data_IF_944363254904
#
_entry.id   IF_944363254904
#
_cell.length_a   1.000
_cell.length_b   1.000
_cell.length_c   1.000
_cell.angle_alpha   90.00
_cell.angle_beta   90.00
_cell.angle_gamma   90.00
#
_symmetry.space_group_name_H-M   'P 1'
#
loop_
_entity.id
_entity.type
_entity.pdbx_description
1 polymer ?
#
# COMPACT_ATOMS: atom_id res chain seq x y z
N UNK A 1 10.59 -2.34 7.41
CA UNK A 1 11.28 -1.02 6.26
C UNK A 1 10.73 0.50 6.92
N UNK A 2 9.22 0.32 6.92
CA UNK A 2 8.88 1.49 7.10
C UNK A 2 9.30 2.38 8.58
N UNK A 3 9.33 1.35 9.51
CA UNK A 3 10.07 1.89 10.98
C UNK A 3 11.52 2.59 10.68
N UNK A 4 11.90 1.71 9.45
CA UNK A 4 13.64 1.90 9.40
C UNK A 4 13.80 3.49 8.76
N UNK A 5 13.04 3.81 8.06
CA UNK A 5 12.71 5.20 7.48
C UNK A 5 12.57 6.00 8.60
N UNK A 6 12.01 6.04 9.63
CA UNK A 6 11.37 6.70 10.61
C UNK A 6 10.12 6.94 10.86
N UNK A 7 9.29 6.54 10.29
CA UNK A 7 7.94 6.17 10.20
C UNK A 7 7.20 6.10 11.76
N UNK A 8 6.75 6.70 12.25
CA UNK A 8 6.04 6.27 13.77
C UNK A 8 5.02 5.33 13.62
N UNK A 9 4.76 4.80 15.18
CA UNK A 9 3.55 3.98 15.27
C UNK A 9 2.47 4.14 14.49
N UNK A 10 1.84 5.57 15.02
CA UNK A 10 0.41 5.91 14.23
C UNK A 10 0.17 5.78 13.05
N UNK A 11 1.49 6.09 12.19
CA UNK A 11 1.40 6.23 10.51
C UNK A 11 1.56 4.95 9.95
N UNK A 12 2.29 3.90 10.51
CA UNK A 12 1.87 2.39 10.02
C UNK A 12 0.86 2.16 10.23
N UNK A 13 0.28 2.62 11.38
CA UNK A 13 -1.13 1.68 11.83
C UNK A 13 -1.87 2.20 10.95
N UNK A 14 -1.84 3.35 10.35
CA UNK A 14 -2.90 3.91 9.05
C UNK A 14 -2.68 3.57 7.83
N UNK A 15 -1.44 3.06 7.47
CA UNK A 15 -0.14 2.43 6.05
C UNK A 15 -1.52 1.15 6.17
N UNK A 16 -0.89 0.47 7.37
CA UNK A 16 -1.54 -1.06 6.95
C UNK A 16 -3.31 -0.99 7.05
N UNK A 17 -3.81 0.06 7.88
CA UNK A 17 -5.30 0.13 7.23
C UNK A 17 -5.95 0.35 6.09
N UNK A 18 -4.68 1.21 4.99
CA UNK A 18 -5.06 1.61 3.82
C UNK A 18 -4.71 0.61 2.71
N UNK A 19 -3.75 -0.22 3.28
CA UNK A 19 -3.22 -1.41 2.38
C UNK A 19 -3.25 -2.68 2.31
N UNK A 20 -3.79 -2.97 3.74
CA UNK A 20 -3.87 -4.72 4.25
C UNK A 20 -5.59 -4.77 4.61
N UNK A 21 -6.68 -3.89 4.69
CA UNK A 21 -7.60 -3.83 4.94
C UNK A 21 -8.96 -3.18 4.54
N UNK A 22 -10.00 -3.93 4.04
CA UNK A 22 -10.50 -2.98 3.24
C UNK A 22 -11.89 -3.66 2.38
N UNK A 23 -13.12 -3.20 2.40
CA UNK A 23 -14.06 -3.59 1.80
C UNK A 23 -14.27 -2.75 0.56
N UNK A 24 -14.10 -3.34 -0.96
CA UNK A 24 -14.73 -2.41 -1.71
C UNK A 24 -15.69 -2.67 -3.00
N UNK A 25 -16.81 -2.16 -3.04
CA UNK A 25 -17.23 -2.82 -4.47
C UNK A 25 -16.88 -2.15 -5.58
N UNK A 26 -17.20 -2.45 -6.81
CA UNK A 26 -16.73 -1.31 -8.14
C UNK A 26 -18.05 -0.90 -8.46
N UNK A 27 -18.00 -0.15 -9.26
CA UNK A 27 -19.31 0.78 -9.79
C UNK A 27 -19.66 0.15 -11.39
N UNK A 28 -19.95 -0.90 -12.10
CA UNK A 28 -20.31 -1.10 -13.17
C UNK A 28 -21.80 -0.41 -13.76
N UNK A 29 -22.08 0.22 -14.76
CA UNK A 29 -22.80 1.36 -15.40
C UNK A 29 -23.55 1.82 -14.22
N UNK A 30 -22.54 2.63 -12.81
CA UNK A 30 -23.05 3.17 -12.23
C UNK A 30 -24.16 2.41 -10.79
N UNK A 31 -24.09 1.13 -11.00
CA UNK A 31 -24.64 0.31 -9.97
C UNK A 31 -23.67 -0.38 -9.10
N UNK A 32 -23.32 -0.61 -8.03
CA UNK A 32 -22.24 -1.34 -7.37
C UNK A 32 -22.42 -3.02 -7.56
N UNK A 33 -21.49 -3.47 -7.77
CA UNK A 33 -20.99 -4.89 -7.70
C UNK A 33 -20.95 -5.62 -5.87
N UNK A 34 -21.04 -6.70 -6.13
CA UNK A 34 -21.08 -7.25 -4.49
C UNK A 34 -19.58 -6.74 -3.55
N UNK A 35 -20.02 -6.28 -2.74
CA UNK A 35 -18.87 -6.26 -1.93
C UNK A 35 -17.58 -7.48 -1.81
N UNK A 36 -16.52 -6.75 -2.28
CA UNK A 36 -14.94 -7.77 -2.27
C UNK A 36 -14.23 -7.16 -0.81
N UNK A 37 -13.95 -8.38 -0.06
CA UNK A 37 -12.39 -7.59 0.35
C UNK A 37 -11.09 -7.67 0.26
N UNK A 38 -10.85 -6.47 0.15
CA UNK A 38 -9.10 -6.58 -0.03
C UNK A 38 -8.57 -6.83 1.25
N UNK A 39 -7.67 -8.28 0.74
CA UNK A 39 -6.50 -8.10 1.20
C UNK A 39 -5.07 -7.35 1.39
N UNK A 40 -4.91 -6.75 0.42
CA UNK A 40 -3.93 -6.35 0.14
C UNK A 40 -3.78 -5.40 -1.24
N UNK A 41 -3.55 -3.93 -1.20
CA UNK A 41 -3.65 -3.58 -2.08
C UNK A 41 -4.39 -1.54 -1.99
N UNK A 42 -3.67 -0.65 -2.74
CA UNK A 42 -4.93 0.24 -3.10
C UNK A 42 -5.63 0.76 -3.89
N UNK A 43 -6.86 0.94 -3.99
CA UNK A 43 -7.34 1.69 -4.93
C UNK A 43 -7.05 1.93 -6.28
N UNK A 44 -7.05 1.73 -7.48
CA UNK A 44 -6.22 2.54 -8.53
C UNK A 44 -6.96 3.89 -8.53
N UNK A 45 -6.14 5.20 -8.74
CA UNK A 45 -6.30 5.87 -8.31
C UNK A 45 -5.81 6.89 -7.03
N UNK A 46 -5.32 5.99 -5.76
CA UNK A 46 -5.23 6.53 -4.47
C UNK A 46 -4.23 7.74 -4.80
N UNK A 47 -4.20 8.68 -4.14
CA UNK A 47 -3.31 9.58 -4.16
C UNK A 47 -1.94 9.29 -3.07
N UNK A 48 -2.04 8.36 -2.49
CA UNK A 48 -0.86 7.80 -1.42
C UNK A 48 -0.22 6.57 -2.45
N UNK A 49 -0.51 6.01 -3.37
CA UNK A 49 -0.16 4.74 -4.10
C UNK A 49 1.34 5.55 -4.78
N UNK A 50 1.73 6.45 -5.26
CA UNK A 50 3.00 6.55 -5.90
C UNK A 50 4.32 7.03 -4.90
N UNK A 51 3.55 7.53 -3.51
CA UNK A 51 4.78 7.82 -2.51
C UNK A 51 4.97 6.10 -1.94
N UNK A 52 3.95 5.17 -1.76
CA UNK A 52 3.98 4.39 -1.34
C UNK A 52 5.36 3.36 -2.54
N UNK A 53 4.73 3.62 -3.64
CA UNK A 53 5.74 2.93 -4.65
C UNK A 53 6.91 3.39 -4.51
N UNK A 54 7.45 4.55 -4.54
CA UNK A 54 9.10 5.15 -4.00
C UNK A 54 9.70 4.55 -2.62
N UNK A 55 9.06 4.64 -1.65
CA UNK A 55 9.39 3.89 -0.54
C UNK A 55 9.85 2.52 -0.30
N UNK A 56 8.71 1.62 -1.23
CA UNK A 56 9.25 0.04 -1.56
C UNK A 56 10.23 0.32 -2.63
N UNK A 57 10.21 0.96 -3.50
CA UNK A 57 11.11 1.07 -4.78
C UNK A 57 12.97 0.99 -3.81
N UNK A 58 12.96 2.13 -3.61
CA UNK A 58 14.12 2.33 -2.57
C UNK A 58 14.42 1.23 -1.10
N UNK A 59 13.67 0.58 -0.84
CA UNK A 59 13.81 -0.37 -0.34
C UNK A 59 14.32 -1.50 -0.88
N UNK A 60 14.25 -2.26 -2.04
CA UNK A 60 14.38 -3.14 -2.95
C UNK A 60 15.55 -2.66 -3.36
N UNK A 61 15.91 -1.65 -3.97
CA UNK A 61 17.15 -1.33 -3.96
C UNK A 61 18.20 -1.15 -3.15
N UNK A 62 17.75 -1.69 -2.39
CA UNK A 62 19.04 -1.08 -0.82
C UNK A 62 19.05 -3.03 -0.54
N UNK A 63 18.10 -3.70 -0.83
CA UNK A 63 18.07 -5.35 -0.61
C UNK A 63 18.82 -5.68 -1.92
N UNK A 64 18.57 -5.27 -2.90
CA UNK A 64 19.68 -5.62 -4.19
C UNK A 64 21.18 -5.48 -4.02
N UNK A 65 21.35 -4.16 -3.28
CA UNK A 65 22.93 -3.80 -3.31
C UNK A 65 23.76 -4.70 -2.19
N UNK A 66 22.63 -4.80 -0.95
CA UNK A 66 23.35 -5.74 -0.22
C UNK A 66 23.03 -7.54 -0.58
N UNK A 67 22.51 -7.78 -1.71
CA UNK A 67 22.91 -9.42 -2.36
C UNK A 67 23.69 -9.45 -3.12
N UNK A 68 23.86 -8.16 -3.55
CA UNK A 68 25.48 -8.04 -4.86
C UNK A 68 26.87 -8.23 -4.28
N UNK A 69 26.83 -7.68 -2.89
CA UNK A 69 27.94 -7.51 -1.59
C UNK A 69 27.88 -8.76 -1.04
#
# INVERSE_FOLDING_TARGET
MLQRFGFGRKWRSWMRACVCAGNMSVLVNGSPTDEIWIKRGLKQGDPIAPLLFLLVAEGLGALMRKAVE
#
